data_IF_530693366188
#
_entry.id   IF_530693366188
#
_cell.length_a   1.000
_cell.length_b   1.000
_cell.length_c   1.000
_cell.angle_alpha   90.00
_cell.angle_beta   90.00
_cell.angle_gamma   90.00
#
_symmetry.space_group_name_H-M   'P 1'
#
loop_
_entity.id
_entity.type
_entity.pdbx_description
1 polymer ?
#
# COMPACT_ATOMS: atom_id res chain seq x y z
N UNK A 1 -2.72 -5.15 11.68
CA UNK A 1 -1.08 -4.26 12.17
C UNK A 1 -1.31 -3.19 11.12
N UNK A 2 -1.55 -1.61 12.04
CA UNK A 2 -1.88 -0.51 11.11
C UNK A 2 0.04 -0.37 10.38
N UNK A 3 -0.78 0.38 9.46
CA UNK A 3 0.28 0.15 8.25
C UNK A 3 0.03 1.47 7.72
N UNK A 4 2.23 1.75 7.47
CA UNK A 4 1.73 3.49 7.02
C UNK A 4 2.27 3.68 5.36
N UNK A 5 2.08 4.90 4.57
CA UNK A 5 2.17 4.63 3.39
C UNK A 5 3.15 5.44 3.40
N UNK A 6 4.19 5.69 2.46
CA UNK A 6 5.72 6.51 1.99
C UNK A 6 6.55 6.32 0.66
N UNK A 7 6.47 7.29 0.14
CA UNK A 7 6.75 6.96 -1.39
C UNK A 7 6.92 5.99 -2.18
N UNK A 8 5.11 5.56 -2.09
CA UNK A 8 4.51 4.31 -2.74
C UNK A 8 5.14 3.21 -2.28
N UNK A 9 5.96 2.75 -0.92
CA UNK A 9 5.93 1.78 -0.52
C UNK A 9 4.77 1.57 0.88
N UNK A 10 4.89 0.23 1.05
CA UNK A 10 3.88 0.40 2.39
C UNK A 10 4.65 -0.41 3.41
N UNK A 11 4.74 0.33 4.60
CA UNK A 11 5.59 0.51 5.94
C UNK A 11 5.10 -0.44 6.62
N UNK A 12 5.96 -1.09 7.85
CA UNK A 12 5.43 -1.37 9.13
C UNK A 12 7.04 -1.11 10.22
N UNK A 13 6.23 -1.13 11.36
CA UNK A 13 6.51 -0.78 12.37
C UNK A 13 7.74 -2.20 12.99
N UNK A 14 8.23 -2.78 12.93
CA UNK A 14 9.08 -4.00 13.04
C UNK A 14 10.13 -3.62 14.05
N UNK A 15 10.20 -4.37 15.53
CA UNK A 15 11.30 -3.97 16.75
C UNK A 15 11.50 -2.68 16.39
N UNK A 16 10.71 -1.98 16.53
CA UNK A 16 11.09 -0.31 17.16
C UNK A 16 11.44 0.15 15.41
N UNK A 17 11.41 -0.22 14.58
CA UNK A 17 12.32 0.16 13.00
C UNK A 17 11.09 0.62 11.99
N UNK A 18 10.88 1.31 11.38
CA UNK A 18 10.29 1.56 10.39
C UNK A 18 10.75 0.77 9.13
N UNK A 19 10.22 -0.40 8.65
CA UNK A 19 10.89 -0.80 7.34
C UNK A 19 9.85 -0.64 6.45
N UNK A 20 10.11 -0.78 4.92
CA UNK A 20 9.67 -1.18 3.68
C UNK A 20 8.84 -2.86 3.44
N UNK A 21 7.82 -2.74 3.60
CA UNK A 21 7.32 -4.23 3.47
C UNK A 21 6.83 -4.49 2.25
N UNK A 22 6.45 -3.75 1.15
CA UNK A 22 6.18 -4.14 -0.22
C UNK A 22 5.95 -2.63 -0.87
N UNK A 23 6.37 -2.60 -2.34
CA UNK A 23 6.15 -2.11 -3.60
C UNK A 23 5.15 -2.03 -4.00
N UNK A 24 3.89 -0.79 -4.12
CA UNK A 24 2.80 -0.79 -4.62
C UNK A 24 2.91 -0.54 -5.99
N UNK A 25 2.01 -1.78 -6.63
CA UNK A 25 2.01 -2.34 -7.95
C UNK A 25 1.72 -0.67 -9.04
N UNK A 26 2.30 0.01 -9.96
CA UNK A 26 1.74 0.61 -10.92
C UNK A 26 0.38 0.92 -10.81
N UNK A 27 -0.81 0.16 -11.08
CA UNK A 27 -2.05 0.48 -10.96
C UNK A 27 -2.46 1.52 -9.84
N UNK A 28 -1.76 0.54 -8.71
CA UNK A 28 -2.22 1.54 -6.93
C UNK A 28 -1.83 2.63 -7.34
N UNK A 29 -0.23 2.89 -7.69
CA UNK A 29 -0.04 4.03 -7.17
C UNK A 29 -0.55 5.02 -7.98
N UNK A 30 -1.17 4.79 -9.28
CA UNK A 30 -1.59 5.21 -11.00
C UNK A 30 -3.29 6.19 -10.11
N UNK A 31 -3.78 5.27 -9.00
CA UNK A 31 -4.97 5.09 -8.31
C UNK A 31 -4.89 6.28 -7.28
N UNK A 32 -3.90 5.60 -6.31
CA UNK A 32 -3.35 6.84 -5.41
C UNK A 32 -3.30 8.52 -5.87
N UNK A 33 -2.44 8.27 -6.94
CA UNK A 33 -2.01 9.67 -7.74
C UNK A 33 -3.41 10.28 -8.05
N UNK A 34 -4.01 9.63 -8.45
CA UNK A 34 -5.76 10.84 -9.00
C UNK A 34 -6.66 10.70 -8.03
N UNK A 35 -6.55 9.49 -6.59
CA UNK A 35 -7.46 10.35 -5.51
C UNK A 35 -6.48 11.11 -4.38
N UNK A 36 -5.61 11.46 -4.71
CA UNK A 36 -4.66 12.45 -4.26
C UNK A 36 -4.71 13.84 -4.63
N UNK A 37 -4.60 14.07 -5.73
CA UNK A 37 -5.41 15.15 -6.62
C UNK A 37 -6.77 15.64 -6.57
N UNK A 38 -7.69 14.49 -5.96
CA UNK A 38 -8.82 14.85 -5.82
C UNK A 38 -9.09 14.94 -3.93
N UNK A 39 -7.83 15.47 -3.54
CA UNK A 39 -8.18 15.45 -2.03
C UNK A 39 -8.53 14.31 -0.88
N UNK A 40 -7.61 13.45 -1.28
CA UNK A 40 -7.96 12.57 -0.66
C UNK A 40 -6.17 11.90 -0.49
N UNK A 41 -6.30 11.93 1.12
CA UNK A 41 -5.14 11.57 1.86
C UNK A 41 -5.02 9.80 2.32
N UNK A 42 -4.09 8.92 2.14
CA UNK A 42 -4.31 7.55 2.83
C UNK A 42 -3.13 8.28 4.05
N UNK A 43 -4.39 7.63 5.35
CA UNK A 43 -4.09 7.51 6.37
C UNK A 43 -4.30 6.18 7.58
N UNK A 44 -4.25 5.27 6.62
CA UNK A 44 -3.70 3.83 7.79
C UNK A 44 -4.07 3.02 6.07
N UNK A 45 -3.36 1.45 6.41
CA UNK A 45 -3.55 0.28 5.63
C UNK A 45 -3.67 -0.90 6.53
N UNK A 46 -4.38 -2.11 6.00
CA UNK A 46 -4.04 -3.11 6.71
C UNK A 46 -4.09 -4.44 5.40
N UNK A 47 -2.86 -5.02 5.97
CA UNK A 47 -2.49 -6.60 5.02
C UNK A 47 -3.77 -7.97 5.29
N UNK A 48 -4.47 -7.85 3.82
CA UNK A 48 -5.44 -9.09 4.50
C UNK A 48 -4.85 -10.22 4.02
N UNK A 49 -4.01 -10.24 2.99
CA UNK A 49 -3.93 -12.03 3.07
C UNK A 49 -2.29 -11.01 1.80
N UNK A 50 -1.04 -12.75 2.58
CA UNK A 50 0.08 -12.47 1.82
C UNK A 50 0.24 -14.01 1.19
N UNK A 51 -0.05 -13.90 -0.63
CA UNK A 51 0.28 -15.01 -1.73
C UNK A 51 0.75 -15.07 -1.71
N UNK A 52 1.19 -16.35 -2.35
CA UNK A 52 2.71 -16.89 -3.11
C UNK A 52 1.88 -16.70 -4.76
N UNK A 53 2.46 -15.64 -5.61
CA UNK A 53 1.92 -15.06 -7.04
C UNK A 53 2.95 -15.98 -8.24
N UNK A 54 2.37 -17.07 -8.62
CA UNK A 54 3.13 -18.17 -9.49
C UNK A 54 3.02 -17.39 -10.69
N UNK A 55 4.26 -17.13 -11.78
CA UNK A 55 3.94 -16.81 -13.23
C UNK A 55 3.78 -17.63 -13.79
N UNK A 56 2.56 -17.40 -14.85
CA UNK A 56 2.61 -18.99 -15.67
C UNK A 56 3.37 -19.84 -16.83
N UNK A 57 4.13 -18.80 -16.98
CA UNK A 57 5.18 -19.36 -17.78
C UNK A 57 6.86 -19.48 -16.97
N UNK A 58 6.91 -19.66 -15.56
CA UNK A 58 7.78 -19.20 -15.31
C UNK A 58 7.80 -20.48 -13.45
N UNK A 59 8.89 -21.37 -12.92
CA UNK A 59 8.07 -21.60 -11.61
C UNK A 59 9.11 -20.33 -10.62
N UNK A 60 8.74 -19.22 -11.06
CA UNK A 60 8.88 -17.89 -10.18
C UNK A 60 7.38 -17.62 -9.54
N UNK A 61 7.67 -17.52 -8.22
CA UNK A 61 7.21 -17.03 -7.04
C UNK A 61 7.49 -15.88 -7.14
N UNK A 62 6.01 -15.17 -6.18
CA UNK A 62 6.76 -13.62 -5.91
C UNK A 62 5.37 -13.22 -4.45
N UNK A 63 6.35 -13.08 -3.62
CA UNK A 63 5.02 -12.76 -2.45
C UNK A 63 4.50 -11.51 -2.43
N UNK A 64 3.12 -11.59 -2.96
CA UNK A 64 2.12 -10.76 -3.17
C UNK A 64 1.29 -10.57 -1.80
N UNK A 65 1.28 -8.89 -1.45
CA UNK A 65 0.70 -8.37 -0.45
C UNK A 65 -0.64 -7.79 -0.47
N UNK A 66 -1.74 -8.18 -0.76
CA UNK A 66 -3.07 -7.49 -0.55
C UNK A 66 -3.66 -6.89 0.56
N UNK A 67 -3.58 -5.77 0.24
CA UNK A 67 -4.09 -4.89 1.57
C UNK A 67 -5.15 -3.91 1.19
N UNK A 68 -6.00 -3.66 2.29
CA UNK A 68 -6.79 -2.71 2.12
C UNK A 68 -5.98 -1.20 2.43
N UNK A 69 -6.28 -0.26 1.69
CA UNK A 69 -5.55 1.09 1.63
C UNK A 69 -6.89 2.26 2.39
N UNK A 70 -6.84 2.41 3.44
CA UNK A 70 -7.75 3.48 4.18
C UNK A 70 -7.12 5.15 3.58
N UNK A 71 -8.56 5.98 3.35
CA UNK A 71 -8.02 6.98 3.01
C UNK A 71 -9.34 8.12 3.67
N UNK A 72 -8.52 9.65 3.83
CA UNK A 72 -9.70 10.14 4.61
C UNK A 72 -9.25 11.25 3.24
N UNK A 73 -10.42 11.80 3.53
CA UNK A 73 -10.73 13.46 2.57
C UNK A 73 -10.19 14.78 3.58
N UNK A 74 -9.65 15.47 3.06
CA UNK A 74 -8.76 16.40 3.35
C UNK A 74 -10.17 17.35 3.52
N UNK A 75 -10.71 17.90 4.65
CA UNK A 75 -12.14 18.78 5.11
C UNK A 75 -11.06 20.01 5.13
N UNK A 76 -11.28 20.66 3.91
CA UNK A 76 -10.99 22.03 3.79
C UNK A 76 -11.55 22.96 5.48
N UNK A 77 -10.15 23.53 6.06
CA UNK A 77 -10.98 24.09 7.15
C UNK A 77 -11.40 25.42 6.57
N UNK A 78 -12.87 25.45 6.74
CA UNK A 78 -13.60 26.83 6.18
C UNK A 78 -13.15 27.77 6.85
#
# INVERSE_FOLDING_TARGET
MALSLENYFLLAELNGRTVRIAKLSKACRERLDRLRSNGYTPCSAEVRFVVSWKKEDTDEEIPVILSDIHLQKDTAAQ
#
